data_IF_639054838000
#
_entry.id   IF_639054838000
#
_cell.length_a   1.000
_cell.length_b   1.000
_cell.length_c   1.000
_cell.angle_alpha   90.00
_cell.angle_beta   90.00
_cell.angle_gamma   90.00
#
_symmetry.space_group_name_H-M   'P 1'
#
loop_
_entity.id
_entity.type
_entity.pdbx_description
1 polymer ?
#
# COMPACT_ATOMS: atom_id res chain seq x y z
N UNK A 1 -24.15 56.87 -44.47
CA UNK A 1 -23.61 55.23 -43.51
C UNK A 1 -23.71 55.20 -41.92
N UNK A 2 -24.39 54.42 -41.39
CA UNK A 2 -25.02 54.61 -39.96
C UNK A 2 -24.13 55.08 -38.96
N UNK A 3 -24.64 56.49 -38.58
CA UNK A 3 -25.61 56.68 -37.08
C UNK A 3 -24.82 56.01 -35.85
N UNK A 4 -24.23 56.76 -34.98
CA UNK A 4 -25.16 57.69 -34.01
C UNK A 4 -23.99 58.00 -32.65
N UNK A 5 -24.12 59.51 -32.30
CA UNK A 5 -23.71 60.21 -30.88
C UNK A 5 -23.32 59.41 -30.19
N UNK A 6 -22.35 59.79 -29.70
CA UNK A 6 -22.10 61.02 -28.39
C UNK A 6 -23.62 60.70 -26.91
N UNK A 7 -22.58 60.63 -25.68
CA UNK A 7 -22.22 61.94 -25.05
C UNK A 7 -22.56 61.45 -23.11
N UNK A 8 -21.76 62.22 -22.66
CA UNK A 8 -21.60 62.46 -21.10
C UNK A 8 -21.59 61.39 -20.38
N UNK A 9 -20.80 61.66 -19.52
CA UNK A 9 -20.33 61.32 -18.04
C UNK A 9 -21.38 61.32 -16.93
N UNK A 10 -21.43 60.27 -15.95
CA UNK A 10 -22.48 60.55 -14.77
C UNK A 10 -21.37 59.68 -13.72
N UNK A 11 -21.23 60.26 -12.52
CA UNK A 11 -20.62 59.45 -10.84
C UNK A 11 -21.56 59.07 -10.18
N UNK A 12 -20.88 58.09 -9.58
CA UNK A 12 -21.15 57.20 -8.37
C UNK A 12 -21.50 55.69 -8.62
N UNK A 13 -21.93 54.66 -7.96
CA UNK A 13 -20.63 54.44 -6.79
C UNK A 13 -19.69 53.04 -7.38
N UNK A 14 -18.57 52.65 -6.45
CA UNK A 14 -18.33 51.31 -6.40
C UNK A 14 -18.62 50.15 -5.92
N UNK A 15 -19.84 49.96 -6.29
CA UNK A 15 -20.65 48.62 -6.04
C UNK A 15 -21.81 48.36 -7.07
N UNK A 16 -21.31 47.67 -7.57
CA UNK A 16 -21.74 46.56 -9.13
C UNK A 16 -21.57 46.77 -10.36
N UNK A 17 -20.60 46.61 -10.74
CA UNK A 17 -20.18 45.90 -12.04
C UNK A 17 -19.96 44.61 -11.92
N UNK A 18 -21.32 44.08 -12.21
CA UNK A 18 -21.39 42.39 -12.84
C UNK A 18 -20.40 42.44 -13.80
N UNK A 19 -19.14 41.70 -13.69
CA UNK A 19 -19.06 41.18 -14.88
C UNK A 19 -18.84 39.36 -14.90
N UNK A 20 -19.80 38.58 -15.23
CA UNK A 20 -19.76 37.43 -15.55
C UNK A 20 -19.55 36.49 -14.26
N UNK A 21 -20.97 35.67 -14.11
CA UNK A 21 -20.74 34.17 -13.50
C UNK A 21 -20.45 33.28 -13.74
N UNK A 22 -19.06 33.32 -14.02
CA UNK A 22 -18.28 32.03 -14.22
C UNK A 22 -18.53 31.33 -13.01
N UNK A 23 -19.70 31.10 -12.66
CA UNK A 23 -19.70 29.68 -11.92
C UNK A 23 -18.94 28.46 -12.66
N UNK A 24 -17.49 28.67 -12.52
CA UNK A 24 -17.03 27.41 -12.15
C UNK A 24 -17.52 26.54 -11.59
N UNK A 25 -18.52 25.51 -12.00
CA UNK A 25 -18.75 24.36 -11.39
C UNK A 25 -17.64 23.67 -10.88
N UNK A 26 -17.34 23.53 -9.89
CA UNK A 26 -16.34 23.00 -9.37
C UNK A 26 -16.73 21.48 -9.47
N UNK A 27 -16.25 20.93 -10.88
CA UNK A 27 -15.85 19.10 -10.60
C UNK A 27 -15.25 18.63 -9.82
N UNK A 28 -15.82 17.69 -9.11
CA UNK A 28 -15.17 16.88 -8.31
C UNK A 28 -14.13 15.68 -8.40
N UNK A 29 -12.75 16.44 -8.51
CA UNK A 29 -11.61 15.39 -9.02
C UNK A 29 -11.25 14.93 -7.96
N UNK A 30 -11.75 14.36 -7.48
CA UNK A 30 -11.57 13.94 -6.17
C UNK A 30 -10.13 12.82 -6.45
N UNK A 31 -8.94 13.03 -6.26
CA UNK A 31 -7.82 12.13 -6.23
C UNK A 31 -7.04 11.63 -7.33
N UNK A 32 -7.32 12.64 -8.65
CA UNK A 32 -5.48 12.40 -9.73
C UNK A 32 -5.09 14.02 -10.12
N UNK A 33 -3.98 13.89 -10.19
CA UNK A 33 -3.17 15.12 -10.37
C UNK A 33 -3.56 15.63 -11.54
N UNK A 34 -2.74 16.46 -12.85
CA UNK A 34 -3.32 17.07 -13.80
C UNK A 34 -2.43 16.25 -14.99
N UNK A 35 -2.17 15.20 -14.54
CA UNK A 35 -1.88 13.86 -15.51
C UNK A 35 -2.24 12.67 -15.39
N UNK A 36 -3.66 12.46 -14.72
CA UNK A 36 -4.44 11.24 -14.24
C UNK A 36 -3.58 10.20 -12.81
N UNK A 37 -2.96 11.00 -12.16
CA UNK A 37 -1.36 9.78 -11.27
C UNK A 37 -2.74 9.86 -9.87
N UNK A 38 -3.05 9.10 -9.43
CA UNK A 38 -3.63 8.57 -8.22
C UNK A 38 -2.55 9.01 -7.08
N UNK A 39 -3.23 9.73 -5.75
CA UNK A 39 -2.18 9.73 -4.72
C UNK A 39 -2.69 8.81 -3.92
N UNK A 40 -2.04 8.05 -3.33
CA UNK A 40 -2.15 6.73 -2.39
C UNK A 40 -2.04 7.65 -0.88
N UNK A 41 -2.87 8.33 -1.21
CA UNK A 41 -3.24 9.57 0.34
C UNK A 41 -4.25 9.86 0.01
N UNK A 42 -5.74 9.64 -0.85
CA UNK A 42 -6.99 9.34 0.21
C UNK A 42 -7.31 9.46 1.24
N UNK A 43 -7.00 10.03 2.11
CA UNK A 43 -7.11 10.24 2.91
C UNK A 43 -8.79 9.84 4.10
N UNK A 44 -8.58 8.94 4.21
CA UNK A 44 -9.98 8.45 4.85
C UNK A 44 -10.79 8.99 6.29
N UNK A 45 -10.30 10.50 5.97
CA UNK A 45 -10.62 11.61 6.64
C UNK A 45 -12.33 12.45 6.36
N UNK A 46 -12.58 11.81 5.16
CA UNK A 46 -13.71 11.74 4.61
C UNK A 46 -14.60 10.45 4.53
N UNK A 47 -15.45 10.84 6.05
CA UNK A 47 -16.75 9.85 6.42
C UNK A 47 -18.20 10.28 5.65
N UNK A 48 -18.54 9.19 5.56
CA UNK A 48 -20.02 10.04 5.09
C UNK A 48 -20.84 10.23 6.52
N UNK A 49 -22.48 10.75 5.91
CA UNK A 49 -23.03 11.27 7.04
C UNK A 49 -23.37 10.41 8.49
N UNK A 50 -22.85 9.43 7.94
CA UNK A 50 -23.23 7.76 9.07
C UNK A 50 -21.67 7.68 10.13
N UNK A 51 -20.73 8.28 9.53
CA UNK A 51 -19.50 7.91 10.34
C UNK A 51 -18.54 7.16 9.81
N UNK A 52 -18.87 6.37 8.46
CA UNK A 52 -18.18 5.64 8.16
C UNK A 52 -17.17 6.33 6.72
N UNK A 53 -15.83 5.31 6.11
CA UNK A 53 -15.55 5.59 5.30
C UNK A 53 -15.99 5.85 3.86
N UNK A 54 -15.96 6.90 3.50
CA UNK A 54 -15.80 7.35 1.85
C UNK A 54 -15.50 6.52 0.86
N UNK A 55 -16.00 5.79 -0.15
CA UNK A 55 -15.60 4.74 -0.93
C UNK A 55 -15.82 3.31 -0.62
N UNK A 56 -16.22 3.05 0.35
CA UNK A 56 -16.25 1.61 1.15
C UNK A 56 -17.86 1.42 0.32
N UNK A 57 -17.97 0.07 -0.54
CA UNK A 57 -19.17 0.32 -1.15
C UNK A 57 -19.78 -1.02 -0.79
N UNK A 58 -19.92 -1.94 0.38
CA UNK A 58 -20.24 -2.94 0.88
C UNK A 58 -20.68 -2.06 2.07
N UNK A 59 -22.12 -1.83 2.03
CA UNK A 59 -22.41 -1.27 3.61
C UNK A 59 -23.00 -2.48 4.10
N UNK A 60 -23.61 -3.53 3.63
CA UNK A 60 -24.13 -4.71 4.23
C UNK A 60 -23.08 -4.88 5.08
N UNK A 61 -21.80 -5.10 5.52
CA UNK A 61 -21.50 -5.50 7.14
C UNK A 61 -21.81 -4.57 7.73
N UNK A 62 -21.70 -2.97 7.44
CA UNK A 62 -22.20 -2.17 8.24
C UNK A 62 -23.73 -2.15 8.67
N UNK A 63 -24.74 -2.43 7.91
CA UNK A 63 -26.13 -2.63 7.91
C UNK A 63 -25.86 -3.82 9.35
N UNK A 64 -25.56 -4.69 9.22
CA UNK A 64 -25.49 -5.77 9.80
C UNK A 64 -24.90 -5.59 11.37
N UNK A 65 -24.40 -4.34 11.53
CA UNK A 65 -23.40 -4.65 12.83
C UNK A 65 -22.22 -4.91 12.73
N UNK A 66 -21.87 -6.26 11.78
CA UNK A 66 -20.62 -7.10 11.51
C UNK A 66 -19.58 -5.65 11.51
N UNK A 67 -19.24 -4.93 10.76
CA UNK A 67 -18.48 -4.02 10.78
C UNK A 67 -18.47 -2.65 11.63
N UNK A 68 -17.38 -1.93 12.21
CA UNK A 68 -17.13 -0.66 12.91
C UNK A 68 -15.83 -0.29 12.40
N UNK A 69 -15.75 0.82 12.39
CA UNK A 69 -14.50 1.89 12.12
C UNK A 69 -13.81 1.77 13.53
N UNK A 70 -12.51 1.48 13.46
CA UNK A 70 -12.21 1.80 14.63
C UNK A 70 -10.70 2.92 14.96
N UNK A 71 -10.24 3.35 13.89
CA UNK A 71 -9.39 4.84 14.06
C UNK A 71 -9.30 4.80 12.44
N UNK A 72 -10.45 5.82 12.15
CA UNK A 72 -10.84 6.70 11.24
C UNK A 72 -10.12 7.51 10.13
N UNK A 73 -8.81 7.83 11.06
CA UNK A 73 -7.75 8.64 10.60
C UNK A 73 -6.79 7.50 9.79
N UNK A 74 -6.67 6.43 9.99
CA UNK A 74 -6.15 5.22 9.29
C UNK A 74 -6.72 4.79 8.63
N UNK A 75 -8.57 4.42 8.87
CA UNK A 75 -9.28 4.09 7.85
C UNK A 75 -9.13 2.36 8.18
N UNK A 76 -8.94 1.74 9.54
CA UNK A 76 -8.96 0.93 10.03
C UNK A 76 -10.12 0.36 10.72
N UNK A 77 -11.21 -1.00 9.50
CA UNK A 77 -12.41 -1.09 9.60
C UNK A 77 -11.90 -2.34 10.57
N UNK A 78 -12.78 -2.93 11.53
CA UNK A 78 -12.82 -3.87 12.09
C UNK A 78 -14.05 -4.93 11.98
N UNK A 79 -14.12 -5.80 11.37
CA UNK A 79 -14.97 -6.75 11.49
C UNK A 79 -15.21 -8.31 12.13
N UNK A 80 -16.57 -8.16 12.55
CA UNK A 80 -16.76 -9.56 13.75
C UNK A 80 -17.77 -10.43 12.47
N UNK A 81 -16.85 -11.64 12.67
CA UNK A 81 -16.96 -12.75 12.27
C UNK A 81 -17.89 -14.08 12.77
N UNK A 82 -19.16 -14.01 12.47
CA UNK A 82 -20.39 -14.98 13.19
C UNK A 82 -19.68 -16.43 12.57
N UNK A 83 -20.29 -16.94 14.10
CA UNK A 83 -19.85 -18.54 14.23
C UNK A 83 -21.33 -19.57 13.28
N UNK A 84 -21.23 -18.66 11.95
CA UNK A 84 -22.17 -19.33 11.18
C UNK A 84 -21.76 -19.99 9.85
N UNK A 85 -20.45 -19.93 9.39
CA UNK A 85 -19.53 -20.00 8.38
C UNK A 85 -19.95 -19.14 7.20
N UNK A 86 -20.74 -17.82 7.43
CA UNK A 86 -21.05 -17.02 6.35
C UNK A 86 -19.90 -16.15 5.92
N UNK A 87 -19.34 -15.73 4.97
CA UNK A 87 -18.74 -14.83 3.94
C UNK A 87 -18.63 -13.27 4.84
N UNK A 88 -17.47 -12.97 5.86
CA UNK A 88 -17.28 -11.65 5.81
C UNK A 88 -16.66 -11.06 5.11
N UNK A 89 -17.34 -9.96 4.32
CA UNK A 89 -16.47 -9.31 3.53
C UNK A 89 -16.65 -7.91 3.68
N UNK A 90 -15.43 -6.74 3.32
CA UNK A 90 -15.87 -5.61 3.02
C UNK A 90 -15.13 -5.32 1.88
N UNK A 91 -16.47 -4.61 1.25
CA UNK A 91 -15.01 -3.92 -0.23
C UNK A 91 -15.00 -2.52 -0.57
N UNK A 92 -14.41 -2.11 -1.15
CA UNK A 92 -14.19 -0.82 -1.96
C UNK A 92 -14.35 -0.14 -3.44
N UNK A 93 -14.50 0.77 -3.43
CA UNK A 93 -14.46 0.95 -5.45
C UNK A 93 -13.74 2.02 -5.41
N UNK A 94 -12.84 1.77 -6.78
CA UNK A 94 -11.79 3.21 -6.60
C UNK A 94 -11.93 3.42 -8.59
N UNK A 95 -12.81 4.77 -9.00
CA UNK A 95 -12.35 5.05 -9.78
C UNK A 95 -11.35 4.89 -10.85
N UNK A 96 -11.06 4.08 -11.97
CA UNK A 96 -9.86 4.13 -12.54
C UNK A 96 -9.74 5.36 -13.55
N UNK A 97 -8.26 6.30 -13.64
CA UNK A 97 -8.16 6.93 -14.47
C UNK A 97 -8.29 6.71 -16.10
N UNK A 98 -8.58 7.50 -17.06
CA UNK A 98 -8.56 6.55 -18.49
C UNK A 98 -7.46 6.32 -19.22
N UNK A 99 -6.35 6.05 -18.41
CA UNK A 99 -4.83 6.01 -18.77
C UNK A 99 -3.94 5.20 -18.30
N UNK A 100 -5.03 4.73 -17.22
CA UNK A 100 -4.05 3.59 -16.60
C UNK A 100 -3.87 2.47 -17.51
N UNK A 101 -2.49 1.70 -17.48
CA UNK A 101 -2.22 0.47 -18.38
C UNK A 101 -1.95 -0.35 -17.12
N UNK A 102 -1.54 -0.23 -15.51
CA UNK A 102 -1.85 -1.37 -14.88
C UNK A 102 -1.49 -0.97 -13.35
N UNK A 103 -1.82 -1.88 -12.68
CA UNK A 103 -2.67 -1.26 -10.87
C UNK A 103 -2.12 -2.34 -10.21
N UNK A 104 -1.05 -1.27 -9.10
CA UNK A 104 -0.95 -2.53 -7.93
C UNK A 104 -1.41 -2.33 -6.81
N UNK A 105 -2.73 -3.18 -6.28
CA UNK A 105 -3.37 -3.27 -5.41
C UNK A 105 -2.40 -4.41 -4.18
N UNK A 106 -2.92 -3.07 -3.07
CA UNK A 106 -2.39 -3.58 -1.67
C UNK A 106 -3.31 -3.86 -0.67
N UNK A 107 -4.09 -4.90 -0.09
CA UNK A 107 -4.90 -4.88 0.86
C UNK A 107 -4.30 -5.75 2.04
N UNK A 108 -4.30 -4.75 3.19
CA UNK A 108 -3.42 -5.32 3.98
C UNK A 108 -4.54 -5.39 5.53
N UNK A 109 -4.16 -7.04 6.08
CA UNK A 109 -5.31 -7.47 6.96
C UNK A 109 -4.62 -8.08 8.22
N UNK A 110 -5.53 -7.86 9.38
CA UNK A 110 -5.05 -9.03 10.21
C UNK A 110 -6.21 -9.77 11.04
N UNK A 111 -6.34 -10.55 11.88
CA UNK A 111 -7.04 -10.98 12.53
C UNK A 111 -6.52 -11.74 14.10
N UNK A 112 -6.67 -10.57 14.61
CA UNK A 112 -6.10 -10.71 15.48
C UNK A 112 -6.99 -11.65 17.16
N UNK A 113 -7.86 -12.03 17.02
CA UNK A 113 -8.86 -13.06 17.72
C UNK A 113 -9.37 -13.97 16.54
N UNK A 114 -8.83 -14.31 15.52
CA UNK A 114 -9.69 -15.44 14.39
C UNK A 114 -9.70 -16.60 14.92
N UNK A 115 -10.11 -17.27 14.62
CA UNK A 115 -10.13 -18.92 14.54
C UNK A 115 -11.08 -19.33 12.86
N UNK A 116 -10.05 -20.09 12.62
CA UNK A 116 -10.52 -20.35 11.00
C UNK A 116 -11.67 -21.94 11.69
N UNK A 117 -12.65 -21.87 10.39
CA UNK A 117 -13.47 -23.62 10.66
C UNK A 117 -12.60 -24.76 10.05
N UNK A 118 -13.32 -25.35 9.64
CA UNK A 118 -12.82 -26.87 8.71
C UNK A 118 -12.85 -26.93 7.71
N UNK A 119 -13.42 -25.88 6.83
CA UNK A 119 -13.97 -26.14 5.34
C UNK A 119 -12.39 -25.63 4.61
N UNK A 120 -12.41 -26.53 3.28
CA UNK A 120 -11.13 -26.12 1.99
C UNK A 120 -10.82 -24.75 2.12
N UNK A 121 -12.28 -23.71 2.16
CA UNK A 121 -12.12 -22.64 1.40
C UNK A 121 -11.85 -21.27 2.97
N UNK A 122 -11.64 -22.21 4.22
CA UNK A 122 -11.66 -21.37 5.03
C UNK A 122 -10.41 -20.30 5.09
N UNK A 123 -10.48 -19.18 5.32
CA UNK A 123 -9.31 -17.82 5.61
C UNK A 123 -9.58 -16.62 4.64
N UNK A 124 -8.30 -15.99 4.96
CA UNK A 124 -8.91 -14.28 4.74
C UNK A 124 -7.93 -14.35 3.50
N UNK A 125 -8.61 -13.83 2.35
CA UNK A 125 -8.22 -13.19 1.28
C UNK A 125 -8.39 -12.19 0.63
N UNK A 126 -8.03 -11.83 -0.51
CA UNK A 126 -8.22 -10.16 -1.09
C UNK A 126 -8.96 -10.87 -2.70
N UNK A 127 -9.94 -10.36 -3.09
CA UNK A 127 -10.35 -10.29 -4.45
C UNK A 127 -10.69 -8.79 -5.14
N UNK A 128 -10.04 -8.73 -6.05
CA UNK A 128 -9.77 -7.51 -7.24
C UNK A 128 -10.90 -7.64 -8.07
N UNK A 129 -11.61 -6.67 -9.16
CA UNK A 129 -12.93 -6.84 -10.08
C UNK A 129 -12.59 -5.23 -10.44
N UNK A 130 -12.81 -5.60 -11.86
CA UNK A 130 -12.24 -4.29 -12.55
C UNK A 130 -13.66 -4.49 -13.11
N UNK A 131 -14.10 -2.80 -13.33
CA UNK A 131 -15.67 -2.75 -13.99
C UNK A 131 -15.76 -1.20 -15.03
N UNK A 132 -16.32 -2.07 -15.95
CA UNK A 132 -16.74 -1.14 -17.53
C UNK A 132 -17.53 0.01 -17.19
N UNK A 133 -17.99 1.26 -17.79
CA UNK A 133 -18.88 1.61 -18.00
C UNK A 133 -20.34 0.64 -18.21
N UNK A 134 -20.30 -0.10 -19.28
CA UNK A 134 -21.14 -0.84 -19.55
C UNK A 134 -22.11 -2.01 -18.09
N UNK A 135 -21.20 -1.72 -16.74
CA UNK A 135 -21.49 -2.41 -15.66
C UNK A 135 -20.41 -4.48 -16.04
N UNK A 136 -20.03 -4.02 -17.20
CA UNK A 136 -19.04 -5.89 -17.32
C UNK A 136 -18.06 -5.66 -16.70
N UNK A 137 -18.30 -6.85 -15.60
CA UNK A 137 -16.72 -6.73 -14.94
C UNK A 137 -16.07 -7.76 -15.19
N UNK A 138 -14.90 -7.72 -14.97
CA UNK A 138 -13.73 -8.87 -14.27
C UNK A 138 -12.97 -9.09 -13.50
N UNK A 139 -13.87 -10.21 -12.67
CA UNK A 139 -13.06 -10.71 -11.12
C UNK A 139 -11.37 -11.20 -11.94
N UNK A 140 -10.61 -11.13 -10.79
CA UNK A 140 -9.46 -11.63 -11.15
C UNK A 140 -8.96 -13.03 -9.70
N UNK A 141 -8.42 -13.73 -10.14
CA UNK A 141 -8.25 -14.89 -9.31
C UNK A 141 -8.01 -14.43 -8.03
N UNK A 142 -8.58 -15.01 -6.77
CA UNK A 142 -8.56 -14.50 -5.15
C UNK A 142 -7.26 -14.72 -5.24
N UNK A 143 -6.52 -13.76 -4.16
CA UNK A 143 -5.09 -13.23 -3.94
C UNK A 143 -5.30 -14.02 -2.14
N UNK A 144 -5.35 -15.48 -2.29
CA UNK A 144 -4.93 -16.01 -0.98
C UNK A 144 -3.86 -16.05 -0.41
N UNK A 145 -4.24 -16.37 1.05
CA UNK A 145 -2.91 -16.17 1.74
C UNK A 145 -2.22 -17.41 2.08
N UNK A 146 -0.91 -17.56 1.75
CA UNK A 146 -0.10 -18.43 1.63
C UNK A 146 -0.39 -19.59 3.24
N UNK A 147 -1.37 -19.46 3.69
CA UNK A 147 -1.52 -19.52 5.48
C UNK A 147 -2.90 -20.78 5.57
N UNK A 148 -2.59 -22.33 5.29
CA UNK A 148 -3.39 -23.25 5.97
C UNK A 148 -2.97 -23.28 7.34
N UNK A 149 -1.61 -22.68 7.61
CA UNK A 149 -1.11 -23.02 9.37
C UNK A 149 -0.21 -22.37 10.41
N UNK A 150 -0.71 -20.99 9.81
CA UNK A 150 -0.30 -19.38 10.85
C UNK A 150 -1.26 -18.51 11.48
N UNK A 151 -0.85 -17.74 12.42
CA UNK A 151 -1.65 -17.37 12.96
C UNK A 151 -1.74 -15.78 11.80
N UNK A 152 -3.05 -15.51 12.13
CA UNK A 152 -3.59 -14.08 11.46
C UNK A 152 -3.33 -12.90 12.33
N UNK A 153 -2.63 -13.13 13.47
CA UNK A 153 -2.44 -12.19 14.71
C UNK A 153 -1.99 -10.83 14.24
N UNK A 154 -0.71 -10.70 13.69
CA UNK A 154 0.01 -9.25 12.70
C UNK A 154 -0.99 -9.12 11.67
N UNK A 155 -0.55 -7.78 11.40
CA UNK A 155 -0.74 -7.54 10.23
C UNK A 155 -0.04 -7.87 9.18
N UNK A 156 -0.83 -8.18 8.05
CA UNK A 156 0.00 -8.95 6.39
C UNK A 156 -0.71 -8.08 5.38
N UNK A 157 0.49 -7.46 4.65
CA UNK A 157 -0.14 -6.77 3.01
C UNK A 157 0.05 -7.85 2.07
N UNK A 158 -1.09 -8.35 1.13
CA UNK A 158 -1.67 -8.83 0.02
C UNK A 158 -1.16 -7.85 -1.10
N UNK A 159 -0.21 -7.92 -1.89
CA UNK A 159 0.14 -7.34 -3.36
C UNK A 159 -0.60 -8.31 -4.44
N UNK A 160 -1.01 -7.67 -5.38
CA UNK A 160 -0.97 -7.61 -6.91
C UNK A 160 -1.07 -6.80 -8.11
N UNK A 161 -0.27 -6.67 -8.86
CA UNK A 161 -0.32 -6.04 -10.07
C UNK A 161 -1.28 -6.72 -11.24
N UNK A 162 -1.72 -5.65 -11.22
CA UNK A 162 -2.71 -6.13 -12.79
C UNK A 162 -2.97 -5.19 -13.83
N UNK A 163 -3.19 -5.85 -15.49
CA UNK A 163 -3.27 -4.61 -15.76
C UNK A 163 -4.44 -4.43 -16.61
N UNK A 164 -4.85 -3.48 -16.56
CA UNK A 164 -6.09 -2.81 -17.10
C UNK A 164 -5.97 -2.52 -18.49
N UNK A 165 -7.41 -3.23 -19.23
CA UNK A 165 -7.30 -2.96 -19.98
C UNK A 165 -8.41 -1.82 -20.85
N UNK A 166 -8.24 -1.35 -21.97
CA UNK A 166 -8.80 -0.26 -22.41
C UNK A 166 -10.79 -0.25 -21.94
N UNK A 167 -11.13 0.53 -21.41
CA UNK A 167 -12.70 0.52 -21.07
C UNK A 167 -13.04 -0.15 -20.25
N UNK A 168 -12.30 -0.54 -19.17
CA UNK A 168 -12.44 -0.62 -17.42
C UNK A 168 -12.24 0.88 -16.82
N UNK A 169 -13.01 1.56 -16.60
CA UNK A 169 -13.05 2.42 -15.43
C UNK A 169 -13.05 2.77 -13.95
N UNK A 170 -13.55 1.11 -13.55
CA UNK A 170 -13.33 1.05 -11.83
C UNK A 170 -12.44 0.10 -11.53
N UNK A 171 -11.99 0.10 -10.12
CA UNK A 171 -11.69 -1.25 -9.16
C UNK A 171 -12.34 -1.70 -8.61
N UNK A 172 -12.53 -2.58 -8.27
CA UNK A 172 -13.17 -3.11 -6.57
C UNK A 172 -12.65 -3.56 -5.94
N UNK A 173 -11.89 -3.65 -4.92
CA UNK A 173 -11.43 -4.38 -3.46
C UNK A 173 -11.94 -4.59 -2.79
N UNK A 174 -12.09 -6.33 -3.01
CA UNK A 174 -12.87 -6.81 -1.81
C UNK A 174 -11.99 -7.80 -0.88
N UNK A 175 -12.05 -7.54 0.53
CA UNK A 175 -11.33 -8.42 1.44
C UNK A 175 -12.56 -9.06 2.11
N UNK A 176 -11.90 -10.16 1.94
CA UNK A 176 -12.92 -11.48 2.90
C UNK A 176 -12.50 -12.21 3.79
N UNK A 177 -13.20 -13.10 4.73
CA UNK A 177 -12.79 -13.80 5.22
C UNK A 177 -13.82 -15.05 5.16
N UNK A 178 -13.64 -16.19 5.07
CA UNK A 178 -14.71 -17.47 4.84
C UNK A 178 -14.09 -18.34 6.03
N UNK A 179 -15.54 -19.19 6.53
CA UNK A 179 -15.49 -19.90 7.31
C UNK A 179 -14.78 -19.31 8.90
N UNK A 180 -15.14 -18.31 9.34
CA UNK A 180 -14.28 -18.14 10.38
C UNK A 180 -14.94 -17.53 11.54
N UNK A 181 -14.30 -17.43 12.68
CA UNK A 181 -14.89 -16.94 13.86
C UNK A 181 -14.28 -15.82 14.42
N UNK A 182 -14.92 -14.67 15.16
CA UNK A 182 -13.75 -13.53 15.87
C UNK A 182 -13.38 -12.20 15.52
N UNK A 183 -12.73 -11.54 15.96
CA UNK A 183 -12.60 -10.57 15.03
C UNK A 183 -11.19 -10.50 13.68
N UNK A 184 -11.73 -9.54 13.05
CA UNK A 184 -11.18 -9.62 11.22
C UNK A 184 -10.90 -8.14 10.91
N UNK A 185 -9.46 -7.13 10.97
CA UNK A 185 -9.41 -6.14 10.80
C UNK A 185 -8.62 -5.98 9.37
N UNK A 186 -9.20 -4.92 8.12
CA UNK A 186 -8.93 -4.56 7.22
C UNK A 186 -8.21 -3.36 7.21
N UNK A 187 -7.07 -2.69 6.75
CA UNK A 187 -6.75 -1.44 6.46
C UNK A 187 -7.07 -1.19 5.23
N UNK A 188 -6.71 0.03 4.76
CA UNK A 188 -6.48 0.35 3.63
C UNK A 188 -6.33 -0.29 2.18
N UNK A 189 -6.76 -0.43 1.10
CA UNK A 189 -6.76 -0.82 -0.03
C UNK A 189 -5.77 0.01 -0.76
N UNK A 190 -4.84 -0.05 -0.75
CA UNK A 190 -3.60 1.08 -1.39
C UNK A 190 -3.69 0.41 -2.83
N UNK A 191 -3.77 1.55 -3.81
CA UNK A 191 -4.16 1.27 -5.57
C UNK A 191 -3.22 2.44 -5.87
N UNK A 192 -1.84 1.36 -6.25
CA UNK A 192 -0.69 2.51 -6.84
C UNK A 192 -0.78 2.25 -8.16
N UNK A 193 -0.86 3.36 -9.25
CA UNK A 193 -0.40 3.05 -10.36
C UNK A 193 1.07 2.40 -10.54
N UNK A 194 1.31 1.49 -10.61
CA UNK A 194 2.15 0.50 -11.31
C UNK A 194 2.44 0.54 -12.52
N UNK A 195 3.34 1.58 -13.50
CA UNK A 195 3.62 1.07 -14.96
C UNK A 195 4.86 0.38 -14.60
N UNK A 196 4.87 -0.63 -15.14
CA UNK A 196 5.99 -1.53 -15.52
C UNK A 196 7.18 -0.50 -15.98
N UNK A 197 7.92 0.54 -15.81
CA UNK A 197 8.76 1.35 -16.48
C UNK A 197 8.40 2.76 -15.88
N UNK A 198 8.29 3.09 -14.77
CA UNK A 198 8.50 4.63 -14.08
C UNK A 198 9.73 5.10 -14.42
N UNK A 199 10.15 5.90 -15.04
CA UNK A 199 11.33 6.41 -14.81
C UNK A 199 11.35 7.69 -14.18
N UNK A 200 11.81 7.83 -13.20
CA UNK A 200 11.66 8.51 -11.81
C UNK A 200 12.68 9.91 -12.97
N UNK A 201 12.66 11.16 -12.33
CA UNK A 201 13.56 12.24 -13.18
C UNK A 201 15.00 11.78 -12.13
N UNK A 202 15.83 12.99 -12.44
CA UNK A 202 17.57 12.78 -11.58
C UNK A 202 17.08 13.46 -10.32
N UNK A 203 16.15 14.13 -10.08
CA UNK A 203 15.94 14.85 -9.09
C UNK A 203 15.26 14.29 -7.97
N UNK A 204 14.32 13.41 -8.32
CA UNK A 204 13.92 12.38 -7.64
C UNK A 204 14.67 11.59 -6.91
N UNK A 205 15.55 10.64 -8.11
CA UNK A 205 16.16 9.73 -7.47
C UNK A 205 17.50 10.23 -6.29
N UNK A 206 17.92 11.51 -6.70
CA UNK A 206 18.61 12.23 -5.54
C UNK A 206 17.87 12.23 -4.20
N UNK A 207 17.07 12.75 -4.67
CA UNK A 207 15.87 13.12 -3.50
C UNK A 207 16.01 11.76 -2.35
N UNK A 208 15.24 10.87 -2.91
CA UNK A 208 14.69 9.41 -3.01
C UNK A 208 15.94 8.93 -2.29
N UNK A 209 17.39 9.03 -3.01
CA UNK A 209 18.36 8.27 -2.19
C UNK A 209 18.80 9.16 -1.03
N UNK A 210 19.21 10.20 -1.32
CA UNK A 210 19.23 11.15 0.10
C UNK A 210 18.22 11.09 1.14
N UNK A 211 17.21 10.82 1.07
CA UNK A 211 16.56 10.32 2.32
C UNK A 211 16.88 9.32 2.22
N UNK A 212 17.03 8.27 1.91
CA UNK A 212 17.39 7.01 2.72
C UNK A 212 18.40 6.81 3.23
N UNK A 213 19.26 7.33 2.71
CA UNK A 213 20.59 7.31 3.75
C UNK A 213 21.06 8.30 4.70
N UNK A 214 19.98 9.35 4.50
CA UNK A 214 19.90 9.86 6.16
C UNK A 214 18.75 9.58 6.80
N UNK A 215 18.28 8.06 6.70
CA UNK A 215 17.32 7.76 7.50
C UNK A 215 16.00 8.41 7.75
N UNK A 216 15.67 9.35 6.43
CA UNK A 216 14.90 10.46 6.76
C UNK A 216 13.05 9.53 6.25
N UNK A 217 12.42 9.52 7.19
CA UNK A 217 10.94 8.98 7.04
C UNK A 217 10.15 9.99 6.38
N UNK A 218 10.40 11.37 6.98
CA UNK A 218 9.53 12.33 6.80
C UNK A 218 9.53 12.46 4.93
N UNK A 219 10.67 12.74 4.58
CA UNK A 219 10.56 13.34 2.98
C UNK A 219 10.77 11.86 2.49
N UNK A 220 10.80 10.30 2.82
CA UNK A 220 9.88 9.34 1.87
C UNK A 220 8.93 9.35 2.40
N UNK A 221 7.65 9.85 3.24
CA UNK A 221 6.57 9.75 3.19
C UNK A 221 6.03 11.04 2.61
N UNK A 222 6.62 12.07 2.33
CA UNK A 222 6.16 13.26 0.92
C UNK A 222 6.63 12.45 0.08
N UNK A 223 7.93 11.74 -0.60
CA UNK A 223 8.34 11.90 -2.08
C UNK A 223 7.14 10.78 -2.37
N UNK A 224 6.93 9.84 -1.52
CA UNK A 224 5.76 8.73 -2.00
C UNK A 224 4.05 9.31 -2.22
N UNK A 225 4.23 10.58 -1.47
CA UNK A 225 2.77 11.30 -1.46
C UNK A 225 3.09 11.92 -2.87
N UNK A 226 3.96 12.65 -3.18
CA UNK A 226 4.21 13.26 -4.45
C UNK A 226 4.49 12.10 -5.36
N UNK A 227 5.02 11.38 -5.56
CA UNK A 227 5.32 10.70 -6.61
C UNK A 227 5.54 8.98 -6.12
N UNK A 228 3.93 8.32 -6.43
CA UNK A 228 3.64 6.80 -6.05
C UNK A 228 4.94 6.15 -6.18
N UNK A 229 5.15 6.00 -7.71
CA UNK A 229 5.87 5.29 -8.29
C UNK A 229 7.19 4.93 -7.96
N UNK A 230 7.42 5.77 -7.37
CA UNK A 230 8.95 5.44 -6.55
C UNK A 230 8.81 4.15 -5.63
N UNK A 231 7.74 4.02 -4.66
CA UNK A 231 8.13 2.74 -4.01
C UNK A 231 8.82 1.51 -4.17
N UNK A 232 8.38 1.07 -5.77
CA UNK A 232 9.11 -0.16 -6.12
C UNK A 232 10.12 0.13 -7.23
N UNK A 233 10.10 1.35 -7.31
CA UNK A 233 11.40 1.92 -8.30
C UNK A 233 12.83 0.93 -8.28
N UNK A 234 12.76 0.73 -9.79
CA UNK A 234 13.97 0.04 -10.10
C UNK A 234 14.84 0.80 -11.21
N UNK A 235 15.80 1.31 -10.64
CA UNK A 235 16.63 2.32 -11.77
C UNK A 235 18.11 2.22 -12.05
N UNK A 236 18.15 1.08 -11.71
CA UNK A 236 19.31 0.80 -12.14
C UNK A 236 20.87 1.30 -11.05
N UNK A 237 20.61 1.67 -10.55
CA UNK A 237 21.54 2.14 -9.26
C UNK A 237 21.80 1.29 -8.39
N UNK A 238 22.81 0.66 -7.91
CA UNK A 238 23.21 -0.45 -6.92
C UNK A 238 22.10 -1.66 -7.21
N UNK A 239 22.89 -2.25 -8.09
CA UNK A 239 22.22 -3.49 -8.45
C UNK A 239 20.52 -3.82 -8.81
N UNK A 240 20.09 -2.29 -8.97
CA UNK A 240 18.41 -2.61 -9.28
C UNK A 240 17.51 -3.30 -8.21
N UNK A 241 18.21 -2.40 -6.83
CA UNK A 241 17.58 -3.06 -5.97
C UNK A 241 15.86 -1.84 -5.61
N UNK A 242 14.63 -2.45 -5.09
CA UNK A 242 13.47 -0.98 -4.86
C UNK A 242 14.08 -0.49 -3.47
N UNK A 243 13.52 0.92 -3.22
CA UNK A 243 13.62 1.14 -1.82
C UNK A 243 14.08 1.06 -0.72
N UNK A 244 12.95 -0.22 -0.58
CA UNK A 244 13.30 -1.19 0.73
C UNK A 244 14.54 -2.13 0.78
N UNK A 245 14.86 -2.32 -0.57
CA UNK A 245 16.37 -3.14 -0.85
C UNK A 245 17.32 -1.83 -0.21
N UNK A 246 17.20 -0.82 -0.96
CA UNK A 246 18.47 -0.09 -0.44
C UNK A 246 18.99 0.52 0.71
N UNK A 247 17.10 0.61 1.48
CA UNK A 247 16.86 0.74 3.02
C UNK A 247 17.36 -0.27 3.83
N UNK A 248 17.77 -1.47 3.45
CA UNK A 248 18.45 -2.79 3.95
C UNK A 248 19.58 -2.17 3.57
N UNK A 249 20.37 -1.65 2.63
CA UNK A 249 21.71 -1.52 2.98
C UNK A 249 22.22 -0.73 3.63
N UNK A 250 21.95 0.82 3.77
CA UNK A 250 21.82 1.57 4.09
C UNK A 250 21.40 1.45 5.84
N UNK A 251 21.56 0.46 6.57
CA UNK A 251 20.76 0.26 7.44
C UNK A 251 19.44 1.55 7.97
N UNK A 252 19.04 1.58 7.43
CA UNK A 252 17.88 2.56 7.65
C UNK A 252 16.67 2.58 8.07
N UNK A 253 16.51 2.39 9.50
CA UNK A 253 15.21 2.23 10.01
C UNK A 253 13.76 2.70 9.82
N UNK A 254 14.20 3.94 10.36
CA UNK A 254 13.00 4.45 10.09
C UNK A 254 12.39 4.42 8.58
N UNK A 255 13.24 4.73 7.81
CA UNK A 255 12.70 4.80 6.33
C UNK A 255 12.43 3.28 5.93
N UNK A 256 12.87 2.32 6.55
CA UNK A 256 11.95 1.07 6.66
C UNK A 256 11.33 0.79 6.78
N UNK A 257 10.61 0.69 8.13
CA UNK A 257 9.23 0.89 8.80
C UNK A 257 8.33 1.60 8.05
N UNK A 258 8.64 3.10 7.82
CA UNK A 258 7.93 3.88 6.31
C UNK A 258 7.66 2.72 4.93
N UNK A 259 8.54 2.51 5.06
CA UNK A 259 8.57 1.78 3.30
C UNK A 259 7.24 0.82 3.78
N UNK A 260 7.93 -0.35 4.64
CA UNK A 260 6.33 -1.38 4.81
C UNK A 260 5.23 -0.41 4.94
N UNK A 261 5.23 0.49 5.92
CA UNK A 261 4.10 0.86 5.88
C UNK A 261 2.93 1.64 4.93
N UNK A 262 4.06 2.05 4.36
CA UNK A 262 3.74 2.44 2.65
C UNK A 262 3.23 1.00 1.59
N UNK A 263 3.40 0.64 1.99
CA UNK A 263 3.43 -1.21 1.38
C UNK A 263 4.14 -1.64 0.31
N UNK A 264 5.55 -1.12 0.42
CA UNK A 264 6.49 -1.83 0.23
C UNK A 264 6.63 -3.55 -0.03
N UNK A 265 7.06 -3.78 -1.17
CA UNK A 265 7.33 -5.64 -1.03
C UNK A 265 8.72 -6.34 -0.27
N UNK A 266 8.36 -6.86 0.80
CA UNK A 266 9.37 -7.07 1.67
C UNK A 266 9.80 -8.44 1.28
N UNK A 267 9.31 -9.05 0.12
CA UNK A 267 9.64 -10.03 -0.77
C UNK A 267 10.18 -9.84 -2.01
N UNK A 268 10.89 -8.28 -2.61
CA UNK A 268 11.25 -8.10 -3.96
C UNK A 268 12.45 -8.61 -3.86
N UNK A 269 12.74 -9.28 -4.75
CA UNK A 269 14.68 -9.28 -5.00
C UNK A 269 15.27 -8.43 -6.06
N UNK A 270 16.58 -8.17 -6.49
CA UNK A 270 17.26 -7.41 -6.83
C UNK A 270 17.68 -8.30 -7.94
N UNK A 271 17.81 -7.92 -8.93
CA UNK A 271 17.82 -8.77 -10.34
C UNK A 271 19.73 -9.57 -10.28
N UNK A 272 20.63 -8.94 -9.62
CA UNK A 272 21.84 -9.63 -9.62
C UNK A 272 22.19 -10.70 -8.69
N UNK A 273 21.41 -10.89 -7.04
CA UNK A 273 22.05 -11.74 -6.59
C UNK A 273 20.59 -12.49 -6.18
N UNK A 274 19.57 -11.62 -6.74
CA UNK A 274 18.00 -12.31 -6.37
C UNK A 274 17.88 -12.39 -4.94
N UNK A 275 18.65 -11.17 -4.03
CA UNK A 275 18.44 -10.97 -2.78
C UNK A 275 17.54 -10.28 -2.19
N UNK A 276 16.47 -10.73 -1.54
CA UNK A 276 15.40 -9.92 -0.62
C UNK A 276 16.02 -8.84 0.22
N UNK A 277 15.18 -8.28 0.90
CA UNK A 277 15.66 -6.80 1.80
C UNK A 277 16.21 -7.59 3.13
N UNK A 278 15.76 -8.91 3.72
CA UNK A 278 15.91 -9.67 4.46
C UNK A 278 17.30 -10.29 4.20
N UNK A 279 17.19 -10.73 3.10
CA UNK A 279 18.86 -10.88 2.18
C UNK A 279 20.25 -10.28 2.60
N UNK A 280 19.81 -8.93 2.11
CA UNK A 280 20.75 -7.61 2.41
C UNK A 280 21.11 -8.00 3.66
N UNK A 281 20.32 -7.91 4.61
CA UNK A 281 20.61 -7.03 5.89
C UNK A 281 21.20 -8.77 6.83
N UNK A 282 20.83 -10.33 6.14
CA UNK A 282 21.83 -11.19 6.67
C UNK A 282 23.29 -10.78 5.74
N UNK A 283 23.19 -10.62 5.37
CA UNK A 283 24.70 -10.13 3.99
C UNK A 283 25.80 -9.10 4.64
N UNK A 284 25.05 -8.06 5.01
CA UNK A 284 25.31 -6.58 5.59
C UNK A 284 26.50 -7.04 7.28
N UNK A 285 24.85 -7.62 7.86
CA UNK A 285 25.24 -7.72 9.15
C UNK A 285 24.01 -6.23 9.62
N UNK A 286 23.10 -6.14 9.69
CA UNK A 286 22.09 -4.47 9.55
C UNK A 286 20.91 -5.70 10.60
N UNK A 287 20.71 -5.70 11.63
CA UNK A 287 20.02 -6.34 12.70
C UNK A 287 18.83 -5.54 12.92
N UNK A 288 18.95 -4.07 13.13
CA UNK A 288 17.85 -3.34 13.69
C UNK A 288 16.77 -3.15 11.91
N UNK A 289 17.25 -3.15 10.79
CA UNK A 289 16.52 -3.39 9.70
C UNK A 289 16.28 -5.09 9.53
N UNK A 290 16.77 -6.03 9.91
CA UNK A 290 16.33 -7.02 10.06
C UNK A 290 14.96 -7.62 11.13
N UNK A 291 15.25 -6.77 12.18
CA UNK A 291 14.28 -6.87 13.28
C UNK A 291 12.81 -6.28 12.89
N UNK A 292 12.59 -5.21 12.22
CA UNK A 292 11.93 -4.46 11.86
C UNK A 292 11.00 -5.39 10.60
N UNK A 293 11.90 -6.16 9.63
CA UNK A 293 11.62 -7.10 8.79
C UNK A 293 10.34 -8.04 9.01
N UNK A 294 11.61 -9.11 10.22
CA UNK A 294 11.04 -9.61 10.62
C UNK A 294 9.55 -9.64 11.40
N UNK A 295 9.43 -8.88 12.61
CA UNK A 295 8.26 -8.40 12.90
C UNK A 295 7.01 -7.83 11.96
N UNK A 296 7.89 -7.68 10.93
CA UNK A 296 6.26 -6.77 9.64
C UNK A 296 6.49 -8.69 9.06
N UNK A 297 6.72 -9.78 9.89
CA UNK A 297 6.32 -11.14 8.67
C UNK A 297 7.25 -11.35 7.48
N UNK A 298 8.00 -10.74 7.39
CA UNK A 298 9.06 -11.59 6.08
C UNK A 298 9.38 -12.69 5.86
N UNK A 299 9.58 -13.41 5.43
CA UNK A 299 10.26 -14.61 4.99
C UNK A 299 10.96 -14.93 6.03
N UNK A 300 11.48 -15.66 6.54
CA UNK A 300 12.68 -15.87 6.88
C UNK A 300 13.27 -16.90 6.49
N UNK A 301 12.92 -18.13 5.84
CA UNK A 301 13.45 -19.37 5.60
C UNK A 301 14.58 -19.72 4.74
N UNK A 302 15.81 -20.07 5.65
CA UNK A 302 17.35 -20.30 4.93
C UNK A 302 18.09 -19.13 4.89
N UNK A 303 17.55 -17.90 5.67
CA UNK A 303 18.51 -16.92 6.04
C UNK A 303 19.41 -16.65 6.85
N UNK A 304 18.62 -17.58 8.21
CA UNK A 304 19.87 -18.05 9.48
C UNK A 304 21.45 -18.76 8.72
N UNK A 305 21.25 -19.67 7.95
CA UNK A 305 22.37 -20.37 7.44
C UNK A 305 23.52 -19.02 6.80
N UNK A 306 22.58 -18.09 5.97
CA UNK A 306 22.82 -17.12 5.13
C UNK A 306 23.96 -16.49 5.84
N UNK A 307 22.89 -15.82 7.07
CA UNK A 307 23.66 -14.77 8.15
C UNK A 307 24.91 -15.58 8.89
N UNK A 308 24.99 -16.22 9.37
CA UNK A 308 26.29 -17.25 9.59
C UNK A 308 27.28 -17.92 8.81
N UNK A 309 26.86 -17.23 7.26
CA UNK A 309 27.94 -18.03 6.70
C UNK A 309 28.15 -16.56 6.04
N UNK A 310 27.66 -15.27 6.37
CA UNK A 310 28.39 -13.71 5.91
C UNK A 310 29.31 -13.67 6.59
N UNK A 311 28.71 -13.87 7.93
CA UNK A 311 29.84 -13.95 9.43
C UNK A 311 31.50 -14.25 8.85
N UNK A 312 31.25 -16.04 9.07
CA UNK A 312 32.61 -16.45 8.77
C UNK A 312 33.58 -15.86 7.58
N UNK A 313 32.35 -15.41 6.09
CA UNK A 313 33.35 -14.97 5.30
C UNK A 313 33.50 -13.34 5.08
N UNK A 314 33.41 -12.57 6.21
CA UNK A 314 33.75 -11.66 6.53
C UNK A 314 33.43 -10.77 5.53
N UNK A 315 31.73 -10.87 5.16
CA UNK A 315 31.74 -10.41 3.71
C UNK A 315 30.92 -8.89 3.69
N UNK A 316 31.26 -8.43 5.02
CA UNK A 316 30.73 -6.62 5.50
C UNK A 316 31.75 -6.26 5.74
N UNK A 317 32.32 -4.90 5.78
CA UNK A 317 33.39 -4.47 6.54
C UNK A 317 32.32 -3.37 7.43
N UNK A 318 30.72 -3.55 7.58
CA UNK A 318 29.97 -2.66 8.59
C UNK A 318 29.85 -3.48 9.98
N UNK A 319 29.04 -4.91 9.55
CA UNK A 319 28.03 -5.74 10.78
C UNK A 319 29.60 -6.52 11.31
N UNK A 320 29.33 -5.93 12.89
CA UNK A 320 30.10 -6.66 13.94
C UNK A 320 29.64 -8.67 13.51
N UNK A 321 30.77 -9.18 14.21
CA UNK A 321 30.09 -10.88 14.96
C UNK A 321 29.33 -11.02 15.17
N UNK A 322 28.55 -9.57 16.40
CA UNK A 322 27.70 -10.19 17.58
C UNK A 322 26.31 -9.64 16.33
N UNK A 323 26.58 -8.47 15.27
CA UNK A 323 25.13 -8.40 14.63
C UNK A 323 24.65 -9.47 14.02
N UNK A 324 25.63 -10.46 13.06
CA UNK A 324 24.82 -11.63 12.42
C UNK A 324 24.66 -12.54 13.70
N UNK A 325 25.24 -12.55 14.99
CA UNK A 325 24.16 -13.72 15.89
C UNK A 325 22.81 -13.25 16.07
N UNK A 326 23.06 -11.98 16.25
CA UNK A 326 21.46 -11.35 16.67
C UNK A 326 20.66 -11.50 15.12
N UNK A 327 20.94 -11.25 14.45
CA UNK A 327 20.27 -11.47 13.05
C UNK A 327 19.78 -13.23 12.89
N UNK A 328 20.34 -14.06 13.10
CA UNK A 328 20.47 -14.99 12.99
C UNK A 328 19.35 -15.53 14.25
N UNK A 329 19.25 -15.45 15.48
CA UNK A 329 18.53 -15.60 16.71
C UNK A 329 17.40 -15.17 16.34
N UNK A 330 17.18 -13.66 16.11
CA UNK A 330 15.39 -13.19 15.39
C UNK A 330 15.30 -14.08 14.39
N UNK A 331 16.02 -14.71 13.55
CA UNK A 331 15.30 -15.31 12.35
C UNK A 331 14.97 -17.07 12.56
N UNK A 332 15.75 -17.23 14.09
CA UNK A 332 15.20 -18.72 14.23
C UNK A 332 14.51 -18.80 15.78
N UNK A 333 14.31 -17.46 16.06
CA UNK A 333 12.97 -17.45 17.08
C UNK A 333 12.05 -17.39 15.96
N UNK A 334 11.97 -16.30 15.34
CA UNK A 334 10.64 -16.23 14.38
C UNK A 334 10.04 -17.76 13.38
N UNK A 335 11.01 -18.54 12.45
CA UNK A 335 10.57 -19.78 12.63
C UNK A 335 10.09 -21.04 14.04
N UNK A 336 10.45 -20.84 15.04
CA UNK A 336 10.24 -21.52 16.08
C UNK A 336 8.51 -21.39 16.25
N UNK A 337 8.19 -19.47 15.94
CA UNK A 337 7.10 -19.44 16.23
C UNK A 337 6.18 -19.56 15.64
N UNK A 338 6.32 -20.25 14.11
CA UNK A 338 5.71 -20.18 13.16
C UNK A 338 5.53 -21.61 13.07
N UNK A 339 6.14 -22.79 14.25
CA UNK A 339 5.42 -24.08 14.27
C UNK A 339 4.98 -24.14 15.43
N UNK A 340 4.63 -23.10 15.97
CA UNK A 340 3.69 -23.59 16.78
C UNK A 340 2.22 -23.11 16.84
#
# INVERSE_FOLDING_TARGET
MFRVLATLVLCIPFSQLCFGQWAFERTPHWNADRNDNFYPHSELKELDERGFPVGWGDVSAFESGRAVVRDPAKGVIQLTCPDDGSVTSVSTTIDLPKRIKFVTVLTRMRGPTIELGDSDDAGAGAVYTLEMKSGKTRELPRVEPLYRYGSLGGWKTYRTTMRVLPGYVKLNGRAEINDAKGSFEVDRILVVASEPGYQATPEERIRLMTAIQKDDDVEIAKLMEEQPGLLELRDGTMENGTPLILASWFNSVKVTKELIRLGANMEASDESWQNTPLAWCCWWGNPEVAEVLVDAGAKTKHYARMAASSKTQNRSPRGTPEDFDRIVELIEAAQADAVK
#
